data_IF_887118964630
#
_entry.id   IF_887118964630
#
_cell.length_a   1.000
_cell.length_b   1.000
_cell.length_c   1.000
_cell.angle_alpha   90.00
_cell.angle_beta   90.00
_cell.angle_gamma   90.00
#
_symmetry.space_group_name_H-M   'P 1'
#
loop_
_entity.id
_entity.type
_entity.pdbx_description
1 polymer ?
#
# COMPACT_ATOMS: atom_id res chain seq x y z
N UNK A 1 -28.94 -3.09 9.30
CA UNK A 1 -27.79 -2.31 9.81
C UNK A 1 -27.43 -1.15 9.98
N UNK A 2 -27.84 -0.37 11.11
CA UNK A 2 -27.95 1.36 10.86
C UNK A 2 -26.78 1.91 10.16
N UNK A 3 -27.12 3.29 9.59
CA UNK A 3 -25.80 3.86 9.24
C UNK A 3 -24.55 4.32 10.16
N UNK A 4 -24.99 4.17 11.35
CA UNK A 4 -23.98 4.26 12.58
C UNK A 4 -23.16 2.86 12.87
N UNK A 5 -23.81 1.84 13.16
CA UNK A 5 -22.90 0.97 12.66
C UNK A 5 -22.38 0.45 11.91
N UNK A 6 -23.14 0.45 10.65
CA UNK A 6 -22.32 0.45 9.82
C UNK A 6 -20.73 1.52 9.36
N UNK A 7 -21.03 2.74 9.64
CA UNK A 7 -19.75 3.74 9.89
C UNK A 7 -18.37 3.11 10.83
N UNK A 8 -19.16 2.97 12.10
CA UNK A 8 -18.04 2.50 13.01
C UNK A 8 -17.57 1.01 12.58
N UNK A 9 -18.27 -0.48 12.06
CA UNK A 9 -17.71 -1.41 11.57
C UNK A 9 -16.53 -1.17 10.18
N UNK A 10 -16.95 -0.12 9.34
CA UNK A 10 -16.10 -0.09 8.35
C UNK A 10 -15.10 0.56 8.46
N UNK A 11 -14.96 1.59 9.81
CA UNK A 11 -14.00 2.20 10.34
C UNK A 11 -12.54 0.85 10.97
N UNK A 12 -13.14 0.25 12.12
CA UNK A 12 -12.33 -0.92 12.37
C UNK A 12 -11.84 -1.88 11.40
N UNK A 13 -12.39 -2.53 10.01
CA UNK A 13 -12.13 -3.00 9.64
C UNK A 13 -10.95 -2.11 8.38
N UNK A 14 -11.71 -0.49 7.97
CA UNK A 14 -10.65 0.61 7.38
C UNK A 14 -8.99 0.60 8.00
N UNK A 15 -9.22 0.37 9.51
CA UNK A 15 -7.89 0.83 10.61
C UNK A 15 -6.92 -0.06 10.05
N UNK A 16 -7.41 -1.60 10.48
CA UNK A 16 -6.69 -2.62 10.35
C UNK A 16 -5.66 -3.09 8.75
N UNK A 17 -6.92 -2.59 7.89
CA UNK A 17 -5.83 -2.37 6.75
C UNK A 17 -5.08 -1.10 6.26
N UNK A 18 -5.60 0.08 7.03
CA UNK A 18 -4.69 1.54 6.81
C UNK A 18 -3.21 0.58 7.69
N UNK A 19 -3.24 0.09 8.49
CA UNK A 19 -1.48 0.50 9.37
C UNK A 19 -1.06 -0.57 9.07
N UNK A 20 -1.54 -1.76 8.11
CA UNK A 20 -0.52 -2.94 7.25
C UNK A 20 0.50 -1.67 6.26
N UNK A 21 1.61 -1.29 6.21
CA UNK A 21 2.24 -0.95 5.45
C UNK A 21 2.23 -1.49 3.86
N UNK A 22 1.58 -0.35 3.00
CA UNK A 22 1.96 -0.90 1.76
C UNK A 22 2.47 -0.31 0.47
N UNK A 23 2.54 -0.11 -0.79
CA UNK A 23 2.36 0.37 -1.50
C UNK A 23 2.34 1.47 -1.12
N UNK A 24 1.27 2.01 -0.61
CA UNK A 24 0.90 3.72 -0.92
C UNK A 24 2.29 4.23 0.19
N UNK A 25 1.85 3.55 1.51
CA UNK A 25 3.30 4.08 2.33
C UNK A 25 4.04 4.10 1.89
N UNK A 26 4.69 3.24 1.21
CA UNK A 26 6.35 2.66 0.86
C UNK A 26 6.35 4.08 -0.48
N UNK A 27 5.63 4.86 -0.84
CA UNK A 27 5.51 5.83 -1.93
C UNK A 27 5.65 7.17 -1.24
N UNK A 28 4.57 7.44 -0.30
CA UNK A 28 4.99 8.38 0.50
C UNK A 28 5.95 8.24 1.29
N UNK A 29 6.59 7.81 1.57
CA UNK A 29 7.93 7.56 2.08
C UNK A 29 9.07 8.00 1.51
N UNK A 30 8.54 7.46 -0.01
CA UNK A 30 10.21 7.93 -0.85
C UNK A 30 9.52 9.16 -1.27
N UNK A 31 8.63 9.99 -1.57
CA UNK A 31 8.70 11.00 -1.47
C UNK A 31 8.76 11.78 -0.85
N UNK A 32 8.65 11.83 0.48
CA UNK A 32 9.20 12.70 2.11
C UNK A 32 10.53 12.23 2.15
N UNK A 33 11.66 11.26 1.63
CA UNK A 33 12.85 11.31 1.49
C UNK A 33 13.44 11.90 0.75
N UNK A 34 13.20 11.90 -0.97
CA UNK A 34 13.58 12.58 -1.86
C UNK A 34 13.44 13.71 -2.28
N UNK A 35 11.94 14.32 -1.78
CA UNK A 35 11.40 15.50 -2.60
C UNK A 35 11.00 16.06 -1.46
N UNK A 36 10.92 16.20 -0.38
CA UNK A 36 10.18 16.14 1.24
C UNK A 36 8.96 16.44 1.36
N UNK A 37 8.43 17.25 2.26
CA UNK A 37 7.11 17.16 3.31
C UNK A 37 6.12 17.24 1.76
N UNK A 38 6.31 18.22 1.33
CA UNK A 38 5.24 18.70 0.28
C UNK A 38 4.93 17.66 -0.62
N UNK A 39 5.85 17.18 -1.27
CA UNK A 39 5.76 16.40 -2.26
C UNK A 39 4.76 14.91 -1.77
N UNK A 40 5.54 14.46 -0.88
CA UNK A 40 4.49 13.31 0.27
C UNK A 40 3.43 13.41 0.16
N UNK A 41 3.12 15.32 0.70
CA UNK A 41 1.66 15.26 1.20
C UNK A 41 0.72 15.27 -0.09
N UNK A 42 1.50 15.58 -1.12
CA UNK A 42 0.86 15.80 -2.46
C UNK A 42 0.80 14.22 -3.09
N UNK A 43 1.21 13.99 -3.09
CA UNK A 43 1.06 12.17 -3.31
C UNK A 43 0.33 11.70 -2.51
N UNK A 44 -0.04 11.65 -1.60
CA UNK A 44 -1.04 11.32 -0.60
C UNK A 44 -2.40 11.38 -0.75
N UNK A 45 -2.32 13.59 -1.29
CA UNK A 45 -3.37 13.73 -1.86
C UNK A 45 -4.24 13.14 -3.07
N UNK A 46 -3.08 12.38 -3.84
CA UNK A 46 -3.31 11.62 -4.88
C UNK A 46 -4.42 10.43 -4.64
N UNK A 47 -3.68 9.65 -3.66
CA UNK A 47 -3.98 8.50 -3.27
C UNK A 47 -5.03 8.73 -2.61
N UNK A 48 -5.39 9.75 -1.86
CA UNK A 48 -7.10 10.15 -1.19
C UNK A 48 -8.19 10.10 -2.44
N UNK A 49 -8.12 11.07 -3.39
CA UNK A 49 -8.46 10.99 -4.70
C UNK A 49 -8.92 10.00 -5.49
N UNK A 50 -7.89 8.86 -5.63
CA UNK A 50 -8.54 7.92 -5.89
C UNK A 50 -8.89 6.48 -5.18
N UNK A 51 -8.75 6.53 -4.19
CA UNK A 51 -9.82 6.32 -2.51
C UNK A 51 -11.12 6.35 -3.09
N UNK A 52 -11.96 8.15 -2.68
CA UNK A 52 -13.12 8.45 -3.63
C UNK A 52 -13.68 7.47 -4.99
N UNK A 53 -13.22 7.50 -6.15
CA UNK A 53 -13.54 7.02 -6.88
C UNK A 53 -13.44 5.22 -6.55
N UNK A 54 -12.74 4.61 -5.97
CA UNK A 54 -13.04 3.26 -5.66
C UNK A 54 -14.41 3.09 -4.57
N UNK A 55 -14.49 4.16 -3.81
CA UNK A 55 -15.62 3.92 -3.25
C UNK A 55 -17.28 3.92 -3.82
N UNK A 56 -16.94 4.93 -4.67
CA UNK A 56 -18.33 5.39 -5.43
C UNK A 56 -18.33 3.72 -6.67
N UNK A 57 -17.57 3.33 -7.55
CA UNK A 57 -17.11 2.12 -7.82
C UNK A 57 -17.94 1.37 -7.49
N UNK A 58 -17.24 1.00 -6.20
CA UNK A 58 -17.45 -0.47 -5.07
C UNK A 58 -18.86 0.23 -5.04
N UNK A 59 -19.55 0.94 -4.39
CA UNK A 59 -20.85 1.04 -3.89
C UNK A 59 -21.70 0.85 -5.21
N UNK A 60 -21.41 1.49 -6.12
CA UNK A 60 -22.68 1.65 -7.34
C UNK A 60 -22.45 0.54 -8.19
N UNK A 61 -21.41 -0.06 -8.44
CA UNK A 61 -21.06 -1.28 -9.00
C UNK A 61 -21.24 -2.20 -8.86
N UNK A 62 -21.36 -2.78 -7.48
CA UNK A 62 -21.88 -4.09 -6.99
C UNK A 62 -23.20 -4.34 -6.03
N UNK A 63 -24.22 -2.34 -6.02
CA UNK A 63 -25.40 -2.50 -6.21
C UNK A 63 -26.11 -2.85 -7.82
N UNK A 64 -25.80 -2.73 -9.10
CA UNK A 64 -25.93 -3.13 -10.33
C UNK A 64 -26.17 -4.47 -10.09
N UNK A 65 -24.84 -4.99 -10.10
CA UNK A 65 -24.46 -6.83 -9.90
C UNK A 65 -25.41 -7.18 -8.82
N UNK A 66 -25.93 -6.77 -7.67
CA UNK A 66 -26.93 -7.18 -7.01
C UNK A 66 -28.05 -7.43 -7.45
N UNK A 67 -28.18 -6.17 -8.25
CA UNK A 67 -29.68 -6.43 -8.89
C UNK A 67 -29.60 -7.44 -10.60
N UNK A 68 -28.41 -7.80 -10.43
CA UNK A 68 -28.53 -8.47 -12.07
C UNK A 68 -28.22 -10.24 -11.40
N UNK A 69 -27.10 -10.25 -10.38
CA UNK A 69 -27.28 -11.66 -10.28
C UNK A 69 -26.09 -11.67 -8.78
N UNK A 70 -27.08 -12.34 -7.81
CA UNK A 70 -26.06 -12.93 -6.66
C UNK A 70 -25.11 -13.31 -6.39
N UNK A 71 -25.01 -14.50 -7.49
CA UNK A 71 -23.88 -15.58 -7.64
C UNK A 71 -22.52 -14.77 -8.12
N UNK A 72 -22.57 -13.59 -8.82
CA UNK A 72 -21.79 -13.22 -9.46
C UNK A 72 -21.16 -11.78 -8.20
N UNK A 73 -22.10 -11.30 -7.73
CA UNK A 73 -22.20 -10.41 -6.06
C UNK A 73 -20.81 -11.66 -5.31
N UNK A 74 -21.55 -12.98 -4.52
CA UNK A 74 -20.78 -14.29 -3.98
C UNK A 74 -19.78 -14.18 -4.14
N UNK A 75 -19.54 -14.72 -5.33
CA UNK A 75 -17.96 -14.60 -6.29
C UNK A 75 -17.14 -13.69 -6.55
N UNK A 76 -17.40 -12.21 -6.27
CA UNK A 76 -16.72 -11.11 -6.69
C UNK A 76 -16.11 -10.84 -4.94
N UNK A 77 -17.02 -10.78 -3.84
CA UNK A 77 -17.02 -11.09 -2.77
C UNK A 77 -16.00 -11.62 -2.05
N UNK A 78 -16.33 -13.26 -2.15
CA UNK A 78 -15.34 -13.78 -1.52
C UNK A 78 -13.91 -14.28 -2.44
N UNK A 79 -13.58 -14.02 -3.60
CA UNK A 79 -12.85 -13.79 -4.27
C UNK A 79 -11.56 -12.62 -3.66
N UNK A 80 -12.33 -11.36 -3.27
CA UNK A 80 -12.07 -10.18 -2.32
C UNK A 80 -11.58 -10.94 -1.06
N UNK A 81 -11.98 -11.52 -0.28
CA UNK A 81 -11.62 -11.68 1.07
C UNK A 81 -11.02 -13.04 0.87
N UNK A 82 -10.73 -13.64 0.39
CA UNK A 82 -9.76 -14.78 -0.58
C UNK A 82 -8.01 -14.33 -0.48
N UNK A 83 -8.35 -12.96 -1.59
CA UNK A 83 -7.03 -12.30 -1.67
C UNK A 83 -6.09 -11.54 -0.85
N UNK A 84 -7.42 -11.18 0.00
CA UNK A 84 -7.02 -10.05 1.17
C UNK A 84 -6.09 -10.95 2.41
N UNK A 85 -7.17 -12.45 2.63
CA UNK A 85 -6.47 -13.46 3.44
C UNK A 85 -4.85 -13.58 2.83
N UNK A 86 -4.58 -13.81 1.33
CA UNK A 86 -3.62 -14.01 1.02
C UNK A 86 -2.57 -13.51 1.07
N UNK A 87 -2.78 -11.89 1.21
CA UNK A 87 -1.62 -10.78 1.31
C UNK A 87 -1.29 -10.79 2.80
N UNK A 88 -2.67 -10.57 3.62
CA UNK A 88 -2.06 -11.01 4.90
C UNK A 88 -1.16 -12.22 5.77
N UNK A 89 -1.66 -13.33 4.83
CA UNK A 89 -0.85 -13.94 5.00
C UNK A 89 0.63 -14.25 4.69
N UNK A 90 1.01 -13.80 3.44
CA UNK A 90 2.13 -13.31 2.87
C UNK A 90 3.09 -12.07 3.76
N UNK A 91 2.48 -11.02 3.93
CA UNK A 91 2.89 -10.35 5.12
C UNK A 91 3.07 -10.57 6.30
N UNK A 92 2.32 -11.61 6.98
CA UNK A 92 2.65 -12.43 8.16
C UNK A 92 3.93 -13.11 8.06
N UNK A 93 3.93 -13.98 6.93
CA UNK A 93 5.01 -14.86 6.42
C UNK A 93 6.54 -13.81 6.37
N UNK A 94 6.17 -12.65 5.68
CA UNK A 94 7.62 -11.86 5.53
C UNK A 94 8.06 -10.87 6.85
N UNK A 95 6.89 -10.97 7.79
CA UNK A 95 7.12 -10.84 9.07
C UNK A 95 7.97 -11.24 9.97
N UNK A 96 8.05 -12.80 9.77
CA UNK A 96 8.60 -13.86 10.56
C UNK A 96 9.58 -14.36 10.08
N UNK A 97 9.78 -14.14 8.67
CA UNK A 97 11.60 -14.64 7.94
C UNK A 97 12.08 -13.22 8.79
N UNK A 98 12.87 -13.95 9.14
CA UNK A 98 14.32 -12.78 9.76
C UNK A 98 15.11 -12.32 8.72
N UNK A 99 14.88 -11.62 8.23
CA UNK A 99 15.52 -11.06 6.78
C UNK A 99 16.09 -11.58 5.74
N UNK A 100 14.64 -12.29 5.21
CA UNK A 100 14.91 -12.45 3.78
C UNK A 100 14.41 -12.02 2.78
N UNK A 101 15.03 -11.62 1.62
CA UNK A 101 14.80 -10.72 0.77
C UNK A 101 13.86 -11.90 -0.52
N UNK A 102 13.05 -12.90 -0.08
CA UNK A 102 12.53 -12.89 -1.28
C UNK A 102 10.52 -12.93 -1.08
N UNK A 103 10.64 -11.57 -1.36
CA UNK A 103 8.84 -11.48 -1.36
C UNK A 103 8.82 -11.43 -3.25
N UNK A 104 7.52 -12.34 -3.34
CA UNK A 104 7.43 -12.09 -5.27
C UNK A 104 7.35 -10.94 -5.64
N UNK A 105 7.87 -10.98 -7.14
CA UNK A 105 7.44 -9.42 -7.41
C UNK A 105 6.35 -8.31 -7.55
N UNK A 106 6.01 -8.23 -6.24
CA UNK A 106 5.43 -6.20 -6.40
C UNK A 106 6.76 -5.66 -5.30
N UNK A 107 8.19 -6.17 -6.41
CA UNK A 107 9.45 -6.22 -5.93
C UNK A 107 9.75 -4.66 -6.10
N UNK A 108 9.94 -4.16 -5.56
CA UNK A 108 10.41 -2.45 -5.71
C UNK A 108 12.06 -2.51 -6.48
N UNK A 109 11.04 -2.23 -7.95
CA UNK A 109 12.46 -1.79 -8.58
C UNK A 109 13.19 -0.39 -8.35
N UNK A 110 14.21 -0.06 -8.17
CA UNK A 110 15.13 0.73 -7.84
C UNK A 110 15.28 1.35 -5.99
N UNK A 111 15.28 0.92 -5.17
CA UNK A 111 16.27 1.20 -4.36
C UNK A 111 17.26 2.03 -4.71
N UNK A 112 17.29 2.23 -6.26
CA UNK A 112 18.46 3.25 -6.31
C UNK A 112 17.98 4.66 -5.95
N UNK A 113 18.63 5.12 -5.03
CA UNK A 113 18.50 6.28 -4.83
C UNK A 113 19.24 7.04 -5.64
N UNK A 114 18.81 7.99 -6.30
CA UNK A 114 19.81 8.67 -7.07
C UNK A 114 19.71 10.29 -6.70
N UNK A 115 20.75 10.80 -6.21
CA UNK A 115 20.86 12.08 -5.67
C UNK A 115 20.35 13.01 -6.46
N UNK A 116 20.24 13.30 -7.85
CA UNK A 116 19.65 13.95 -8.84
C UNK A 116 18.72 14.34 -9.61
N UNK A 117 17.70 13.85 -9.00
CA UNK A 117 16.03 13.65 -9.73
C UNK A 117 15.80 15.43 -9.43
N UNK A 118 15.85 15.65 -10.55
CA UNK A 118 14.97 17.64 -10.57
C UNK A 118 13.59 17.12 -9.69
N UNK A 119 13.45 18.39 -9.34
CA UNK A 119 12.42 18.36 -8.36
C UNK A 119 11.21 17.98 -9.14
N UNK A 120 10.62 17.23 -9.24
CA UNK A 120 9.03 16.96 -9.48
C UNK A 120 7.72 18.46 -9.44
N UNK A 121 7.62 18.38 -10.51
CA UNK A 121 6.53 18.95 -10.43
C UNK A 121 5.20 18.55 -9.62
N UNK A 122 4.38 19.46 -8.67
CA UNK A 122 3.64 18.45 -7.69
C UNK A 122 2.57 17.82 -8.67
N UNK A 123 1.92 18.65 -9.72
CA UNK A 123 0.92 17.64 -10.35
C UNK A 123 1.06 16.46 -10.76
N UNK A 124 2.43 16.45 -11.43
CA UNK A 124 2.91 14.95 -11.45
C UNK A 124 3.04 13.99 -10.60
N UNK A 125 3.39 14.43 -9.10
CA UNK A 125 3.71 13.87 -8.07
C UNK A 125 2.37 12.95 -7.25
N UNK A 126 1.00 14.53 -7.77
CA UNK A 126 -0.24 14.18 -7.62
C UNK A 126 -1.08 12.82 -8.19
N UNK A 127 -0.74 12.81 -9.53
CA UNK A 127 -0.92 12.22 -10.58
C UNK A 127 -0.38 10.79 -10.26
N UNK A 128 0.90 10.88 -9.75
CA UNK A 128 1.48 9.87 -9.28
C UNK A 128 0.90 8.89 -7.92
N UNK A 129 0.16 9.41 -6.80
CA UNK A 129 -0.43 9.03 -5.87
C UNK A 129 -1.64 8.45 -6.12
N UNK A 130 -2.46 9.61 -7.34
CA UNK A 130 -3.40 9.03 -7.77
C UNK A 130 -3.92 7.54 -8.83
N UNK A 131 -2.94 7.43 -9.44
CA UNK A 131 -2.80 6.18 -10.29
C UNK A 131 -2.53 4.85 -9.63
N UNK A 132 -1.30 5.41 -8.72
CA UNK A 132 -1.19 4.65 -7.43
C UNK A 132 -2.13 3.53 -6.79
N UNK A 133 -2.69 4.68 -6.40
CA UNK A 133 -4.11 4.26 -5.22
C UNK A 133 -5.11 3.07 -5.98
N UNK A 134 -5.39 4.06 -7.34
CA UNK A 134 -5.97 3.50 -8.65
C UNK A 134 -5.70 1.89 -8.98
N UNK A 135 -4.25 2.05 -8.81
CA UNK A 135 -3.81 0.39 -9.45
C UNK A 135 -3.43 -0.19 -7.90
N UNK A 136 -3.92 -0.11 -6.79
CA UNK A 136 -3.31 -0.81 -5.94
C UNK A 136 -4.15 -1.80 -6.20
N UNK A 137 -4.24 -3.06 -5.76
CA UNK A 137 -4.62 -3.88 -5.73
C UNK A 137 -5.48 -4.32 -4.06
N UNK A 138 -4.07 -3.92 -3.41
CA UNK A 138 -4.55 -4.11 -2.14
C UNK A 138 -5.89 -3.14 -1.96
N UNK A 139 -6.00 -2.25 -2.03
CA UNK A 139 -6.67 -0.72 -1.73
C UNK A 139 -7.98 -1.10 -2.52
N UNK A 140 -7.79 -1.61 -4.09
CA UNK A 140 -9.15 -1.94 -5.00
C UNK A 140 -9.96 -3.10 -4.37
N UNK A 141 -9.27 -4.29 -3.71
CA UNK A 141 -9.74 -5.75 -3.60
C UNK A 141 -10.55 -5.09 -2.38
N UNK A 142 -10.28 -4.51 -1.17
CA UNK A 142 -10.38 -4.25 -0.19
C UNK A 142 -12.45 -3.34 -0.01
N UNK A 143 -11.91 -2.49 -1.04
CA UNK A 143 -12.96 -1.85 -1.91
C UNK A 143 -14.15 -2.74 -2.17
N UNK A 144 -14.05 -3.65 -3.30
CA UNK A 144 -14.89 -4.45 -3.46
C UNK A 144 -15.28 -5.68 -2.91
N UNK A 145 -14.75 -6.19 -1.56
CA UNK A 145 -15.23 -7.07 -0.88
C UNK A 145 -16.11 -5.92 0.37
N UNK A 146 -15.37 -5.05 1.02
CA UNK A 146 -15.75 -4.68 2.29
C UNK A 146 -16.84 -3.89 2.40
N UNK A 147 -16.73 -2.57 1.03
CA UNK A 147 -18.07 -1.45 1.18
C UNK A 147 -19.49 -2.36 0.64
N UNK A 148 -19.46 -2.89 -0.10
CA UNK A 148 -20.63 -3.96 0.02
C UNK A 148 -21.45 -4.05 0.70
N UNK A 149 -20.93 -4.79 2.18
CA UNK A 149 -21.05 -4.93 3.43
C UNK A 149 -21.42 -3.95 4.07
N UNK A 150 -21.25 -2.89 4.16
CA UNK A 150 -21.29 -1.77 4.97
C UNK A 150 -22.20 -0.50 3.86
N UNK A 151 -22.95 -0.95 2.69
CA UNK A 151 -24.26 -0.46 2.14
C UNK A 151 -25.30 -0.44 3.27
N UNK A 152 -26.16 0.72 2.66
CA UNK A 152 -27.40 0.67 3.92
C UNK A 152 -28.88 1.28 2.93
N UNK A 153 -29.58 0.46 2.67
CA UNK A 153 -30.86 0.66 1.64
C UNK A 153 -31.47 1.63 2.28
N UNK A 154 -31.26 2.69 2.84
CA UNK A 154 -31.72 4.23 3.07
C UNK A 154 -30.94 4.96 2.34
N UNK A 155 -29.73 4.77 1.98
CA UNK A 155 -28.75 5.96 1.30
C UNK A 155 -28.47 5.05 0.05
N UNK A 156 -28.75 6.31 -1.15
CA UNK A 156 -27.87 6.20 -2.55
C UNK A 156 -26.73 5.75 -2.57
N UNK A 157 -26.32 4.32 -3.13
CA UNK A 157 -25.33 3.63 -3.21
C UNK A 157 -24.06 4.18 -3.22
N UNK A 158 -24.02 4.89 -4.26
CA UNK A 158 -22.80 6.65 -4.49
C UNK A 158 -22.75 7.25 -3.19
N UNK A 159 -23.40 7.91 -2.39
CA UNK A 159 -23.54 8.70 -1.50
C UNK A 159 -22.62 7.69 -0.48
N UNK A 160 -22.97 6.01 0.06
CA UNK A 160 -23.16 5.72 0.74
C UNK A 160 -20.98 5.10 0.74
N UNK A 161 -21.04 4.90 -0.24
CA UNK A 161 -19.60 4.44 -0.61
C UNK A 161 -18.30 5.63 -0.88
N UNK A 162 -18.89 6.95 -0.83
CA UNK A 162 -18.10 8.25 -0.58
C UNK A 162 -18.55 8.63 0.62
N UNK A 163 -19.36 8.30 1.48
CA UNK A 163 -19.27 8.46 2.92
C UNK A 163 -18.15 7.18 3.83
N UNK A 164 -18.30 6.37 2.95
CA UNK A 164 -17.21 5.29 3.58
C UNK A 164 -15.99 5.59 3.10
N UNK A 165 -15.59 6.29 2.32
CA UNK A 165 -14.07 7.16 1.97
C UNK A 165 -13.99 7.61 2.40
N UNK A 166 -14.78 8.27 2.82
CA UNK A 166 -14.29 9.67 4.04
C UNK A 166 -14.16 9.32 5.01
N UNK A 167 -14.58 8.00 5.92
CA UNK A 167 -13.93 6.86 7.00
C UNK A 167 -12.73 6.76 6.40
N UNK A 168 -12.78 6.14 5.60
CA UNK A 168 -11.02 5.30 5.23
C UNK A 168 -9.91 6.75 5.04
N UNK A 169 -10.36 8.00 4.22
CA UNK A 169 -9.27 8.61 4.10
C UNK A 169 -8.99 9.55 5.43
N UNK A 170 -10.12 9.50 5.99
CA UNK A 170 -9.18 10.08 7.54
C UNK A 170 -8.37 9.24 8.22
N UNK A 171 -8.48 8.17 8.40
CA UNK A 171 -7.49 7.55 8.87
C UNK A 171 -6.06 7.05 8.49
N UNK A 172 -6.14 7.23 6.36
CA UNK A 172 -5.20 7.30 5.62
C UNK A 172 -4.72 8.84 5.81
N UNK A 173 -4.79 9.64 6.01
CA UNK A 173 -4.44 11.11 6.47
C UNK A 173 -3.81 10.96 7.90
N UNK A 174 -4.47 10.41 9.05
CA UNK A 174 -3.54 10.30 10.38
C UNK A 174 -2.73 9.39 10.30
N UNK A 175 -2.42 8.54 8.93
CA UNK A 175 -1.37 7.53 9.01
C UNK A 175 -0.29 8.43 8.12
N UNK A 176 -0.84 8.98 7.20
CA UNK A 176 0.47 9.75 6.16
C UNK A 176 0.97 10.36 6.73
N UNK A 177 0.43 11.67 7.70
CA UNK A 177 1.15 13.08 8.32
C UNK A 177 2.06 12.30 9.52
N UNK A 178 1.69 11.02 10.13
CA UNK A 178 3.06 10.12 11.51
C UNK A 178 4.06 9.57 10.72
N UNK A 179 3.74 9.15 9.56
CA UNK A 179 4.95 8.47 8.46
C UNK A 179 5.68 9.23 7.76
N UNK A 180 4.96 10.37 7.17
CA UNK A 180 5.64 11.74 6.81
C UNK A 180 6.34 12.33 7.91
N UNK A 181 5.53 12.65 9.05
CA UNK A 181 6.06 13.27 10.21
C UNK A 181 7.64 12.67 11.27
N UNK A 182 7.34 11.25 11.10
CA UNK A 182 8.56 10.20 11.56
C UNK A 182 9.96 10.10 10.77
N UNK A 183 9.28 10.39 9.11
CA UNK A 183 10.72 10.50 8.37
C UNK A 183 11.09 11.84 8.30
N UNK A 184 10.59 12.56 8.86
CA UNK A 184 11.25 14.03 9.00
C UNK A 184 12.01 14.23 9.78
N UNK A 185 11.67 13.53 11.25
CA UNK A 185 12.68 13.70 12.53
C UNK A 185 13.49 12.76 12.52
N UNK A 186 13.42 12.04 11.77
CA UNK A 186 14.79 10.79 11.47
C UNK A 186 15.34 11.00 10.23
N UNK A 187 15.26 12.23 9.23
CA UNK A 187 15.77 12.53 8.12
C UNK A 187 17.52 12.71 8.43
N UNK A 188 17.68 13.23 9.19
CA UNK A 188 19.16 13.73 9.73
C UNK A 188 19.92 12.24 10.05
N UNK A 189 19.13 11.40 10.42
CA UNK A 189 19.82 9.90 10.75
C UNK A 189 19.82 9.15 9.40
N UNK A 190 18.98 9.52 8.46
CA UNK A 190 18.98 8.25 7.68
C UNK A 190 19.61 9.00 6.65
N UNK A 191 19.73 10.35 6.56
CA UNK A 191 20.52 11.06 5.64
C UNK A 191 21.91 11.33 5.83
N UNK A 192 22.23 10.58 7.25
CA UNK A 192 23.98 10.53 7.24
C UNK A 192 24.73 9.48 7.03
N UNK A 193 25.54 9.82 6.09
CA UNK A 193 26.99 9.24 5.63
C UNK A 193 27.27 8.11 6.14
N UNK A 194 27.06 7.88 7.49
CA UNK A 194 27.24 6.78 8.02
C UNK A 194 26.25 5.68 8.12
N UNK A 195 24.87 6.51 8.10
CA UNK A 195 24.05 5.15 8.16
C UNK A 195 23.88 4.97 6.59
N UNK A 196 24.07 5.65 5.51
CA UNK A 196 24.47 4.96 4.40
C UNK A 196 25.73 4.07 3.99
N UNK A 197 26.68 4.33 4.81
CA UNK A 197 27.93 3.52 4.60
C UNK A 197 27.54 2.34 5.34
N UNK A 198 26.76 2.07 6.32
CA UNK A 198 25.94 1.12 7.17
C UNK A 198 25.06 0.04 6.34
N UNK A 199 24.22 0.73 5.77
CA UNK A 199 23.37 0.26 4.46
C UNK A 199 24.36 -0.45 3.33
N UNK A 200 25.35 0.28 2.76
CA UNK A 200 26.33 -0.05 1.36
C UNK A 200 27.35 -1.24 1.84
N UNK A 201 27.37 -0.80 3.26
CA UNK A 201 28.35 -2.18 4.16
C UNK A 201 27.24 -3.28 4.06
N UNK A 202 26.67 -3.35 4.72
CA UNK A 202 25.85 -4.36 5.03
C UNK A 202 25.00 -5.10 3.61
N UNK A 203 24.74 -4.21 2.72
CA UNK A 203 24.16 -4.95 1.37
C UNK A 203 25.65 -5.11 0.66
N UNK A 204 27.04 -4.85 0.46
CA UNK A 204 27.80 -5.07 0.22
C UNK A 204 28.68 -6.56 1.12
N UNK A 205 28.65 -6.84 2.05
CA UNK A 205 28.80 -7.74 2.65
C UNK A 205 28.15 -8.76 2.08
N UNK A 206 26.75 -8.69 2.06
CA UNK A 206 25.71 -9.44 1.99
C UNK A 206 25.93 -10.03 0.44
N UNK A 207 26.24 -9.41 -0.35
CA UNK A 207 26.33 -9.58 -1.29
C UNK A 207 27.80 -10.16 -2.43
N UNK A 208 28.50 -10.18 -1.38
CA UNK A 208 29.99 -10.40 -1.54
C UNK A 208 30.40 -11.77 -1.11
N UNK A 209 29.30 -12.11 -0.09
CA UNK A 209 29.14 -13.40 0.71
C UNK A 209 28.64 -14.17 -0.24
N UNK A 210 27.44 -13.82 -1.13
CA UNK A 210 26.81 -14.51 -1.75
C UNK A 210 27.32 -14.62 -3.21
N UNK A 211 28.05 -13.43 -3.71
CA UNK A 211 29.37 -13.77 -4.64
C UNK A 211 30.51 -15.38 -4.57
N UNK A 212 30.89 -14.88 -3.38
CA UNK A 212 32.12 -15.62 -3.10
C UNK A 212 31.33 -17.57 -2.96
N UNK A 213 30.45 -17.53 -2.13
CA UNK A 213 29.52 -18.78 -2.21
C UNK A 213 29.58 -19.65 -3.33
N UNK A 214 28.57 -18.93 -4.27
CA UNK A 214 28.64 -18.68 -5.53
C UNK A 214 29.70 -19.67 -6.61
N UNK A 215 30.99 -18.90 -6.33
CA UNK A 215 32.04 -18.87 -6.76
C UNK A 215 32.50 -20.36 -6.39
N UNK A 216 32.49 -20.83 -5.12
CA UNK A 216 33.14 -21.70 -4.54
C UNK A 216 32.24 -22.86 -4.78
N UNK A 217 30.50 -22.66 -4.80
CA UNK A 217 29.81 -23.82 -5.15
C UNK A 217 30.00 -24.08 -7.29
N UNK A 218 30.59 -23.59 -7.81
CA UNK A 218 31.22 -23.54 -9.37
C UNK A 218 32.38 -24.31 -9.02
N UNK A 219 32.73 -24.21 -8.46
CA UNK A 219 34.71 -25.01 -8.38
C UNK A 219 34.64 -26.34 -7.53
N UNK A 220 33.24 -26.04 -6.76
CA UNK A 220 33.43 -27.88 -6.03
C UNK A 220 32.84 -28.90 -6.63
N UNK A 221 33.97 -29.83 -6.69
CA UNK A 221 34.13 -31.04 -7.52
C UNK A 221 32.63 -31.80 -7.42
N UNK A 222 31.89 -31.67 -8.66
CA UNK A 222 30.60 -32.56 -8.30
C UNK A 222 30.92 -34.03 -8.13
N UNK A 223 30.90 -34.66 -7.34
CA UNK A 223 31.03 -36.24 -7.06
C UNK A 223 29.43 -36.64 -7.46
N UNK A 224 30.05 -37.22 -8.71
CA UNK A 224 29.42 -38.45 -9.06
C UNK A 224 28.92 -39.59 -8.36
#
# INVERSE_FOLDING_TARGET
>A
MTLQESLLGYAALAALITIIPGTDTALVLRYSIAQGRRHAYMAAFGMIAGAFVWGAAAATGVSALLTVSTVAYDVLRLGGAAYMLWLGIGLWRASLKKSDADLPPGALPHLSYSPHLNIEPLRRTWLKGFVSNLLNPKYGMFCIAVIPQFLVPEVPAVWMGLLLSVVSNVEAVVWFVAIISAAQFFRKWLQGASFRRWIDRVTGTVLGTFGVVAVVETFAPRHA
#
